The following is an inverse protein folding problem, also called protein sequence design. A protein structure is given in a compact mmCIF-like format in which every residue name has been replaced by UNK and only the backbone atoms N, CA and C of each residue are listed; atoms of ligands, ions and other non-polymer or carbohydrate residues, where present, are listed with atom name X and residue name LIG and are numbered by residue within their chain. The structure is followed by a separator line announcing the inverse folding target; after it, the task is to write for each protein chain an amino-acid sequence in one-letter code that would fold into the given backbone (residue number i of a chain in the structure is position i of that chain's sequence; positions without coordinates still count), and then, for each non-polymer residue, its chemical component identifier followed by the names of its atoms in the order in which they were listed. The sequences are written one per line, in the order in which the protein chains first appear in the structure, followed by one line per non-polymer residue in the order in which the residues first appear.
data_IF_873366170626
#
_entry.id   IF_873366170626
#
_cell.length_a   1.000
_cell.length_b   1.000
_cell.length_c   1.000
_cell.angle_alpha   90.00
_cell.angle_beta   90.00
_cell.angle_gamma   90.00
#
_symmetry.space_group_name_H-M   'P 1'
#
loop_
_entity.id
_entity.type
_entity.pdbx_description
1 polymer ?
#
# COMPACT_ATOMS: atom_id res chain seq x y z
N UNK A 1 -7.32 12.60 5.52
CA UNK A 1 -5.86 12.79 5.30
C UNK A 1 -5.73 11.58 4.49
N UNK A 2 -6.20 9.94 5.15
CA UNK A 2 -5.40 8.88 4.10
C UNK A 2 -6.16 8.62 3.07
N UNK A 3 -7.24 8.95 2.72
CA UNK A 3 -8.06 8.58 1.26
C UNK A 3 -7.48 9.82 0.26
N UNK A 4 -7.20 10.84 0.52
CA UNK A 4 -6.75 12.28 -0.19
C UNK A 4 -5.37 12.05 -0.13
N UNK A 5 -4.42 11.54 0.59
CA UNK A 5 -2.95 11.41 -0.23
C UNK A 5 -2.57 9.83 -0.98
N UNK A 6 -3.55 9.20 -0.89
CA UNK A 6 -3.62 7.89 -1.44
C UNK A 6 -4.00 7.79 -3.20
N UNK A 7 -3.24 8.26 -4.15
CA UNK A 7 -3.58 8.35 -5.44
C UNK A 7 -3.64 7.18 -6.11
N UNK A 8 -4.38 6.39 -5.98
CA UNK A 8 -4.62 5.19 -6.84
C UNK A 8 -5.96 5.17 -6.36
N UNK A 9 -7.04 3.93 -7.48
CA UNK A 9 -7.74 3.28 -6.77
C UNK A 9 -7.56 1.86 -6.68
N UNK A 10 -8.00 1.19 -5.75
CA UNK A 10 -7.86 -0.13 -5.10
C UNK A 10 -9.03 -0.86 -3.97
N UNK A 11 -9.20 -1.80 -4.71
CA UNK A 11 -10.16 -2.38 -3.95
C UNK A 11 -11.41 -1.49 -3.75
N UNK A 12 -12.16 -1.15 -2.16
CA UNK A 12 -12.78 -0.19 -1.96
C UNK A 12 -12.48 1.09 -1.92
N UNK A 13 -11.34 1.36 -2.18
CA UNK A 13 -10.74 2.91 -2.24
C UNK A 13 -10.74 3.44 -3.80
N UNK A 14 -11.58 3.95 -4.61
CA UNK A 14 -12.19 4.44 -5.72
C UNK A 14 -11.68 5.81 -5.88
N UNK A 15 -11.02 6.71 -6.63
CA UNK A 15 -10.48 7.46 -7.17
C UNK A 15 -10.87 8.19 -8.65
N UNK A 16 -11.87 9.28 -9.34
CA UNK A 16 -11.88 9.57 -10.51
C UNK A 16 -10.49 9.67 -10.79
N UNK A 17 -9.78 10.85 -10.23
CA UNK A 17 -8.77 11.58 -10.67
C UNK A 17 -7.70 10.37 -10.96
N UNK A 18 -7.51 9.44 -10.18
CA UNK A 18 -6.70 8.31 -9.96
C UNK A 18 -7.40 6.77 -10.46
N UNK A 19 -7.96 6.73 -11.16
CA UNK A 19 -9.11 5.33 -11.80
C UNK A 19 -7.87 4.15 -11.28
N UNK A 20 -6.80 4.23 -11.72
CA UNK A 20 -5.92 2.69 -12.00
C UNK A 20 -5.15 2.66 -10.76
N UNK A 21 -4.99 1.29 -10.37
CA UNK A 21 -3.58 0.50 -9.61
C UNK A 21 -2.40 1.25 -9.95
N UNK A 22 -1.93 1.76 -8.77
CA UNK A 22 -0.07 2.16 -9.01
C UNK A 22 0.34 1.07 -8.07
N UNK A 23 1.31 -0.44 -8.28
CA UNK A 23 1.70 -1.50 -7.88
C UNK A 23 3.07 -1.19 -7.48
N UNK A 24 3.84 0.22 -8.03
CA UNK A 24 5.17 0.48 -8.13
C UNK A 24 4.80 1.49 -6.57
N UNK A 25 3.97 2.22 -6.59
CA UNK A 25 4.33 2.88 -5.19
C UNK A 25 3.23 2.77 -3.85
N UNK A 26 1.90 2.31 -4.60
CA UNK A 26 1.03 2.14 -3.28
C UNK A 26 1.03 1.06 -3.48
N UNK A 27 1.63 -0.23 -3.68
CA UNK A 27 1.06 -1.87 -4.07
C UNK A 27 1.86 -2.18 -2.82
N UNK A 28 2.99 -1.43 -2.04
CA UNK A 28 3.14 -1.82 -1.04
C UNK A 28 3.17 -1.54 0.15
N UNK A 29 2.66 -0.04 -0.26
CA UNK A 29 2.01 1.11 1.17
C UNK A 29 0.99 1.00 1.52
N UNK A 30 0.93 0.44 3.13
CA UNK A 30 -0.28 0.92 4.08
C UNK A 30 -0.75 2.48 4.19
N UNK A 31 -1.33 3.11 4.55
CA UNK A 31 -1.29 4.59 5.50
C UNK A 31 -1.72 3.94 6.45
N UNK A 32 -1.43 4.72 7.47
CA UNK A 32 -1.56 4.53 8.74
C UNK A 32 -1.75 6.12 9.86
N UNK A 33 -2.80 6.00 10.22
CA UNK A 33 -3.29 7.30 10.81
C UNK A 33 -3.59 7.19 12.00
N UNK A 34 -2.85 7.96 12.83
CA UNK A 34 -2.68 8.30 14.66
C UNK A 34 -3.31 9.55 14.65
N UNK A 35 -3.57 10.21 15.84
CA UNK A 35 -4.25 10.99 16.57
C UNK A 35 -3.00 11.51 17.89
N UNK A 36 -2.35 12.09 17.48
CA UNK A 36 -1.37 12.85 18.51
C UNK A 36 -1.90 13.13 20.08
N UNK A 37 -1.35 13.36 21.08
CA UNK A 37 -2.21 14.08 22.32
C UNK A 37 -3.26 15.43 22.84
N UNK A 38 -2.19 16.08 21.06
CA UNK A 38 -3.08 17.29 21.00
C UNK A 38 -4.14 17.62 20.13
N UNK A 39 -4.20 16.34 19.49
CA UNK A 39 -5.46 15.99 18.32
C UNK A 39 -4.98 16.41 17.44
N UNK A 40 -4.06 16.41 17.25
CA UNK A 40 -2.99 16.96 15.61
C UNK A 40 -3.50 15.19 14.79
N UNK A 41 -3.44 15.07 13.40
CA UNK A 41 -3.91 13.93 13.25
C UNK A 41 -2.48 13.50 12.09
N UNK A 42 -1.62 12.48 12.21
CA UNK A 42 -0.60 12.54 11.39
C UNK A 42 -0.69 10.94 10.04
N UNK A 43 -0.26 10.95 9.81
CA UNK A 43 0.14 10.21 8.60
C UNK A 43 1.21 9.55 8.39
N UNK A 44 1.62 8.15 8.68
CA UNK A 44 2.62 7.72 8.39
C UNK A 44 2.68 6.51 7.32
N UNK A 45 3.24 5.70 6.55
CA UNK A 45 3.32 4.83 5.80
C UNK A 45 3.81 3.47 5.85
N UNK A 46 2.91 2.47 6.04
CA UNK A 46 4.17 0.88 6.55
C UNK A 46 4.33 -0.19 5.08
N UNK A 47 5.26 -0.64 5.36
CA UNK A 47 5.73 -1.34 4.12
C UNK A 47 4.44 -3.11 4.63
N UNK A 48 4.21 -3.88 4.13
CA UNK A 48 3.96 -5.19 4.67
C UNK A 48 5.51 -5.91 4.58
N UNK A 49 5.52 -7.07 5.10
CA UNK A 49 6.81 -7.60 5.01
C UNK A 49 7.06 -8.98 3.69
N UNK A 50 8.17 -9.00 3.54
CA UNK A 50 8.35 -10.09 2.33
C UNK A 50 7.80 -11.49 2.73
N UNK A 51 7.23 -12.18 1.76
CA UNK A 51 6.31 -13.45 1.94
C UNK A 51 7.36 -14.53 2.29
N UNK A 52 7.53 -15.10 3.15
CA UNK A 52 8.36 -16.06 3.56
C UNK A 52 9.12 -16.89 2.15
N UNK A 53 10.16 -17.80 2.57
CA UNK A 53 10.44 -18.60 1.54
C UNK A 53 10.05 -19.70 1.21
N UNK A 54 9.37 -20.51 2.48
CA UNK A 54 8.65 -21.69 2.40
C UNK A 54 7.64 -21.15 1.78
N UNK A 55 6.77 -20.50 1.89
CA UNK A 55 5.76 -19.96 1.26
C UNK A 55 4.98 -19.16 -0.27
N UNK A 56 6.41 -18.84 -0.43
CA UNK A 56 6.81 -18.24 -1.84
C UNK A 56 6.82 -19.38 -3.19
N UNK A 57 7.90 -20.51 -2.63
CA UNK A 57 8.00 -21.51 -2.79
C UNK A 57 6.34 -22.68 -3.46
N UNK A 58 4.50 -21.55 -2.82
CA UNK A 58 4.07 -22.55 -2.99
C UNK A 58 3.10 -21.43 -4.63
N UNK A 59 3.60 -20.34 -4.03
CA UNK A 59 2.87 -19.71 -5.10
C UNK A 59 3.27 -19.56 -6.71
N UNK A 60 2.81 -19.24 -7.99
CA UNK A 60 3.11 -19.21 -9.50
C UNK A 60 3.87 -17.80 -9.12
N UNK A 61 4.94 -18.15 -10.05
CA UNK A 61 6.20 -17.10 -10.42
C UNK A 61 5.05 -15.55 -10.73
N UNK A 62 4.57 -15.69 -11.62
CA UNK A 62 3.64 -14.60 -12.03
C UNK A 62 2.62 -13.94 -11.24
N UNK A 63 2.27 -14.42 -10.60
CA UNK A 63 1.80 -14.12 -9.36
C UNK A 63 2.19 -13.42 -8.31
N UNK A 64 3.74 -13.08 -8.14
CA UNK A 64 4.46 -12.64 -7.73
C UNK A 64 4.95 -11.22 -8.24
N UNK A 65 4.51 -9.68 -7.49
CA UNK A 65 4.48 -8.91 -7.62
C UNK A 65 5.63 -8.10 -6.42
N UNK A 66 6.57 -8.42 -6.79
CA UNK A 66 8.10 -7.65 -5.93
C UNK A 66 8.60 -6.80 -6.45
N UNK A 67 7.85 -5.62 -6.58
CA UNK A 67 8.12 -4.01 -7.05
C UNK A 67 10.04 -3.86 -6.53
N UNK A 68 10.87 -3.50 -7.46
CA UNK A 68 12.25 -3.42 -6.51
C UNK A 68 12.50 -1.80 -5.66
N UNK A 69 13.50 -2.24 -4.51
CA UNK A 69 13.30 -1.29 -3.68
C UNK A 69 14.03 0.01 -4.08
N UNK A 70 13.13 1.34 -4.07
CA UNK A 70 14.04 2.61 -4.41
C UNK A 70 14.32 3.00 -2.87
#
# INVERSE_FOLDING_TARGET
LAAHRREESRGAHTRADFPETDDSHWGKATSVISMGEDGSMDISYASYPEIPKELRSLLDADDLHEGDRA
#
